data_IF_544222178596
#
_entry.id   IF_544222178596
#
_cell.length_a   1.000
_cell.length_b   1.000
_cell.length_c   1.000
_cell.angle_alpha   90.00
_cell.angle_beta   90.00
_cell.angle_gamma   90.00
#
_symmetry.space_group_name_H-M   'P 1'
#
loop_
_entity.id
_entity.type
_entity.pdbx_description
1 polymer ?
#
# COMPACT_ATOMS: atom_id res chain seq x y z
N UNK A 1 -72.24 98.05 12.83
CA UNK A 1 -71.91 97.31 11.52
C UNK A 1 -70.48 98.37 11.14
N UNK A 2 -69.55 97.58 11.60
CA UNK A 2 -67.80 98.09 11.50
C UNK A 2 -67.31 97.35 10.44
N UNK A 3 -66.84 98.15 9.60
CA UNK A 3 -66.04 97.70 8.27
C UNK A 3 -64.73 97.52 8.87
N UNK A 4 -64.10 96.47 8.84
CA UNK A 4 -62.81 95.94 8.97
C UNK A 4 -62.06 95.84 7.93
N UNK A 5 -60.76 96.48 7.86
CA UNK A 5 -60.12 96.44 6.24
C UNK A 5 -59.36 94.93 5.82
N UNK A 6 -59.69 95.01 4.72
CA UNK A 6 -59.44 93.90 3.80
C UNK A 6 -58.21 94.05 3.79
N UNK A 7 -57.05 93.35 3.83
CA UNK A 7 -55.63 93.50 4.11
C UNK A 7 -54.95 92.75 2.45
N UNK A 8 -54.87 93.35 1.67
CA UNK A 8 -54.37 93.08 0.12
C UNK A 8 -53.08 92.50 0.61
N UNK A 9 -52.87 90.97 0.81
CA UNK A 9 -51.51 90.86 0.55
C UNK A 9 -51.06 90.86 -0.70
N UNK A 10 -50.12 91.59 -1.07
CA UNK A 10 -49.08 91.57 -2.19
C UNK A 10 -49.47 89.97 -2.97
N UNK A 11 -49.54 89.19 -4.21
CA UNK A 11 -49.50 87.64 -4.96
C UNK A 11 -47.87 88.05 -4.84
N UNK A 12 -47.49 86.75 -3.75
CA UNK A 12 -46.09 86.33 -4.21
C UNK A 12 -46.16 85.63 -5.36
N UNK A 13 -45.09 86.41 -5.91
CA UNK A 13 -44.64 86.06 -7.65
C UNK A 13 -44.46 84.15 -7.46
N UNK A 14 -44.64 83.51 -8.49
CA UNK A 14 -44.82 81.94 -8.38
C UNK A 14 -43.19 82.28 -8.55
N UNK A 15 -42.51 81.20 -7.92
CA UNK A 15 -41.02 81.10 -7.73
C UNK A 15 -40.37 81.08 -9.36
N UNK A 16 -39.72 81.91 -9.79
CA UNK A 16 -38.77 81.85 -10.59
C UNK A 16 -38.34 80.34 -10.84
N UNK A 17 -38.95 79.64 -11.96
CA UNK A 17 -38.25 78.26 -12.42
C UNK A 17 -37.01 78.58 -12.79
N UNK A 18 -35.89 78.32 -11.97
CA UNK A 18 -34.67 78.55 -12.31
C UNK A 18 -34.16 77.36 -13.08
N UNK A 19 -33.69 77.96 -14.72
CA UNK A 19 -33.26 76.75 -15.21
C UNK A 19 -32.77 75.58 -14.95
N UNK A 20 -31.50 75.71 -13.65
CA UNK A 20 -30.86 74.58 -13.06
C UNK A 20 -31.77 73.58 -12.26
N UNK A 21 -32.91 74.62 -11.57
CA UNK A 21 -33.44 73.84 -11.04
C UNK A 21 -33.96 72.38 -12.24
N UNK A 22 -34.70 72.81 -13.17
CA UNK A 22 -35.22 72.20 -13.74
C UNK A 22 -33.81 70.90 -14.84
N UNK A 23 -32.52 71.52 -14.58
CA UNK A 23 -31.57 70.28 -15.25
C UNK A 23 -31.65 69.52 -14.21
N UNK A 24 -31.36 70.04 -12.71
CA UNK A 24 -31.09 68.81 -11.78
C UNK A 24 -32.47 67.76 -11.59
N UNK A 25 -33.74 68.17 -11.79
CA UNK A 25 -34.73 67.40 -11.88
C UNK A 25 -34.38 66.08 -13.17
N UNK A 26 -34.21 66.62 -14.10
CA UNK A 26 -33.92 65.89 -15.44
C UNK A 26 -32.83 64.71 -15.03
N UNK A 27 -32.02 65.14 -15.09
CA UNK A 27 -30.78 65.03 -14.56
C UNK A 27 -31.49 63.33 -12.95
N UNK A 28 -32.04 63.63 -12.56
CA UNK A 28 -32.49 62.92 -11.18
C UNK A 28 -33.23 62.10 -12.10
N UNK A 29 -34.45 62.27 -12.76
CA UNK A 29 -35.06 61.58 -13.48
C UNK A 29 -34.48 60.39 -14.48
N UNK A 30 -33.68 60.99 -15.16
CA UNK A 30 -32.57 60.05 -15.68
C UNK A 30 -31.86 59.48 -14.91
N UNK A 31 -31.03 59.99 -13.62
CA UNK A 31 -30.40 58.59 -12.81
C UNK A 31 -31.21 57.25 -12.35
N UNK A 32 -32.74 58.13 -11.97
CA UNK A 32 -34.00 57.06 -11.74
C UNK A 32 -34.48 55.86 -12.76
N UNK A 33 -34.34 56.39 -13.84
CA UNK A 33 -34.64 55.27 -15.05
C UNK A 33 -33.43 54.37 -14.97
N UNK A 34 -32.55 54.81 -14.84
CA UNK A 34 -30.87 53.99 -15.11
C UNK A 34 -31.26 52.98 -13.83
N UNK A 35 -31.22 53.07 -12.42
CA UNK A 35 -31.15 52.57 -11.38
C UNK A 35 -32.14 51.91 -11.80
N UNK A 36 -33.96 52.00 -12.41
CA UNK A 36 -34.56 51.37 -12.54
C UNK A 36 -34.35 49.95 -13.93
N UNK A 37 -33.75 50.56 -14.93
CA UNK A 37 -33.03 49.33 -15.83
C UNK A 37 -32.02 48.75 -15.34
N UNK A 38 -31.26 48.93 -14.14
CA UNK A 38 -30.17 47.82 -13.53
C UNK A 38 -30.51 47.00 -11.98
N UNK A 39 -32.10 47.38 -11.51
CA UNK A 39 -32.77 46.95 -10.92
C UNK A 39 -33.40 45.39 -11.90
N UNK A 40 -34.14 45.89 -13.05
CA UNK A 40 -34.89 45.09 -13.37
C UNK A 40 -33.49 43.65 -14.58
N UNK A 41 -32.58 44.10 -15.19
CA UNK A 41 -31.61 43.38 -15.38
C UNK A 41 -31.15 42.47 -14.18
N UNK A 42 -31.19 43.32 -12.94
CA UNK A 42 -30.76 41.99 -11.86
C UNK A 42 -31.54 41.10 -11.67
N UNK A 43 -32.82 41.72 -11.73
CA UNK A 43 -34.05 40.48 -11.47
C UNK A 43 -34.17 39.83 -12.30
N UNK A 44 -33.93 40.17 -13.50
CA UNK A 44 -33.83 38.91 -14.86
C UNK A 44 -32.67 37.88 -14.92
N UNK A 45 -31.61 38.29 -14.48
CA UNK A 45 -30.14 37.43 -14.07
C UNK A 45 -30.52 36.48 -12.59
N UNK A 46 -31.21 36.88 -11.50
CA UNK A 46 -31.85 36.01 -10.54
C UNK A 46 -32.46 35.07 -10.88
N UNK A 47 -33.90 35.78 -11.62
CA UNK A 47 -35.04 34.23 -12.20
C UNK A 47 -33.74 33.45 -13.08
N UNK A 48 -33.24 33.97 -14.17
CA UNK A 48 -32.34 32.74 -14.92
C UNK A 48 -31.55 32.31 -14.64
N UNK A 49 -30.61 32.22 -13.05
CA UNK A 49 -29.95 31.78 -12.35
C UNK A 49 -30.39 31.01 -11.12
N UNK A 50 -31.68 31.17 -10.76
CA UNK A 50 -32.72 30.58 -9.90
C UNK A 50 -33.39 29.39 -10.90
N UNK A 51 -33.54 29.84 -12.29
CA UNK A 51 -34.06 28.79 -13.38
C UNK A 51 -33.28 28.07 -13.77
N UNK A 52 -31.88 27.62 -13.73
CA UNK A 52 -30.96 26.89 -14.55
C UNK A 52 -30.38 26.25 -13.01
N UNK A 53 -29.90 26.29 -11.88
CA UNK A 53 -30.10 26.05 -10.55
C UNK A 53 -30.86 25.07 -10.20
N UNK A 54 -32.53 25.33 -10.54
CA UNK A 54 -33.58 24.41 -10.45
C UNK A 54 -33.82 23.60 -11.39
N UNK A 55 -33.02 23.59 -12.21
CA UNK A 55 -33.40 22.99 -14.21
C UNK A 55 -33.23 21.04 -13.58
N UNK A 56 -32.00 21.06 -12.81
CA UNK A 56 -31.36 19.50 -12.35
C UNK A 56 -32.71 19.19 -11.52
N UNK A 57 -33.55 20.00 -11.06
CA UNK A 57 -34.89 19.45 -10.19
C UNK A 57 -36.25 19.12 -10.72
N UNK A 58 -35.81 19.85 -12.01
CA UNK A 58 -37.21 19.63 -12.67
C UNK A 58 -37.32 18.01 -13.27
N UNK A 59 -38.39 17.43 -12.62
CA UNK A 59 -38.03 15.81 -13.01
C UNK A 59 -38.03 15.07 -13.65
N UNK A 60 -36.97 14.03 -13.47
CA UNK A 60 -36.31 13.43 -14.62
C UNK A 60 -37.35 12.98 -15.61
N UNK A 61 -36.92 13.16 -17.02
CA UNK A 61 -37.68 11.91 -17.51
C UNK A 61 -37.51 10.64 -17.39
N UNK A 62 -39.22 10.24 -17.66
CA UNK A 62 -38.75 8.76 -17.72
C UNK A 62 -37.62 7.91 -18.41
N UNK A 63 -37.60 8.69 -19.37
CA UNK A 63 -36.35 8.14 -20.36
C UNK A 63 -34.92 8.37 -19.77
N UNK A 64 -34.72 9.34 -19.38
CA UNK A 64 -33.30 9.80 -18.49
C UNK A 64 -32.95 8.68 -17.27
N UNK A 65 -34.27 8.48 -16.75
CA UNK A 65 -34.52 7.27 -15.33
C UNK A 65 -34.18 6.26 -16.24
N UNK A 66 -34.33 5.23 -17.06
CA UNK A 66 -34.23 4.21 -17.81
C UNK A 66 -32.82 4.17 -18.39
N UNK A 67 -32.55 5.12 -19.01
CA UNK A 67 -31.00 4.99 -19.32
C UNK A 67 -29.67 4.78 -17.94
N UNK A 68 -30.23 5.48 -17.07
CA UNK A 68 -29.46 5.43 -15.60
C UNK A 68 -29.53 3.89 -14.93
N UNK A 69 -31.27 3.26 -15.21
CA UNK A 69 -30.46 2.06 -14.84
C UNK A 69 -29.57 1.28 -15.64
N UNK A 70 -30.03 1.20 -17.15
CA UNK A 70 -29.28 0.07 -17.80
C UNK A 70 -27.71 0.53 -17.36
N UNK A 71 -27.36 1.75 -17.66
CA UNK A 71 -25.79 2.39 -17.23
C UNK A 71 -25.43 1.45 -15.82
N UNK A 72 -26.23 1.73 -14.64
CA UNK A 72 -26.06 0.89 -13.68
C UNK A 72 -25.79 -0.36 -13.51
N UNK A 73 -26.85 -1.26 -14.64
CA UNK A 73 -26.81 -2.81 -14.75
C UNK A 73 -25.58 -3.05 -15.65
N UNK A 74 -25.22 -1.96 -16.55
CA UNK A 74 -23.71 -2.32 -17.59
C UNK A 74 -22.54 -1.85 -16.67
N UNK A 75 -22.62 -1.29 -15.51
CA UNK A 75 -21.28 -1.20 -15.06
C UNK A 75 -21.25 -2.02 -13.81
N UNK A 76 -22.62 -2.29 -13.04
CA UNK A 76 -22.35 -3.20 -12.35
C UNK A 76 -22.18 -5.21 -13.30
N UNK A 77 -22.33 -5.27 -14.44
CA UNK A 77 -22.14 -6.35 -15.11
C UNK A 77 -20.20 -6.25 -15.17
N UNK A 78 -19.71 -5.07 -15.61
CA UNK A 78 -18.34 -4.99 -15.68
C UNK A 78 -17.58 -5.40 -14.15
N UNK A 79 -18.22 -5.10 -13.41
CA UNK A 79 -17.45 -5.80 -11.93
C UNK A 79 -17.87 -7.06 -11.76
N UNK A 80 -18.45 -7.61 -12.04
CA UNK A 80 -18.83 -9.15 -11.83
C UNK A 80 -17.99 -9.63 -13.27
N UNK A 81 -17.98 -9.67 -13.62
CA UNK A 81 -17.08 -10.27 -14.79
C UNK A 81 -15.67 -9.64 -14.66
N UNK A 82 -15.04 -8.72 -13.77
CA UNK A 82 -13.85 -8.76 -12.98
C UNK A 82 -13.42 -9.25 -11.67
N UNK A 83 -14.87 -9.43 -11.04
CA UNK A 83 -14.62 -10.39 -10.11
C UNK A 83 -14.80 -11.85 -10.46
N UNK A 84 -15.43 -12.37 -10.94
CA UNK A 84 -15.40 -13.70 -11.87
C UNK A 84 -13.51 -13.97 -12.18
N UNK A 85 -13.01 -12.97 -12.80
CA UNK A 85 -11.84 -13.41 -13.50
C UNK A 85 -10.99 -13.09 -12.51
N UNK A 86 -10.90 -12.27 -11.69
CA UNK A 86 -10.31 -12.69 -10.42
C UNK A 86 -10.29 -13.73 -9.66
N UNK A 87 -11.32 -14.57 -9.68
CA UNK A 87 -11.64 -15.60 -9.02
C UNK A 87 -10.66 -16.80 -9.63
N UNK A 88 -11.15 -17.04 -10.87
CA UNK A 88 -10.43 -17.69 -11.84
C UNK A 88 -8.79 -17.75 -11.60
N UNK A 89 -8.65 -16.49 -11.09
CA UNK A 89 -6.67 -16.02 -11.77
C UNK A 89 -6.60 -16.72 -10.33
N UNK A 90 -7.32 -16.52 -9.21
CA UNK A 90 -7.21 -16.69 -7.62
C UNK A 90 -6.79 -18.27 -8.12
N UNK A 91 -8.24 -19.06 -8.26
CA UNK A 91 -7.62 -20.24 -8.06
C UNK A 91 -6.85 -21.68 -9.45
N UNK A 92 -6.02 -20.26 -10.47
CA UNK A 92 -5.18 -20.93 -11.18
C UNK A 92 -3.61 -20.91 -10.42
N UNK A 93 -3.66 -19.93 -9.73
CA UNK A 93 -2.41 -19.44 -9.01
C UNK A 93 -2.32 -20.57 -7.33
N UNK A 94 -3.12 -21.10 -7.13
CA UNK A 94 -3.35 -21.98 -5.85
C UNK A 94 -3.02 -23.35 -6.34
N UNK A 95 -4.03 -23.67 -7.78
CA UNK A 95 -3.37 -24.86 -8.57
C UNK A 95 -2.09 -24.92 -8.55
N UNK A 96 -1.53 -23.82 -9.41
CA UNK A 96 -0.23 -23.85 -9.24
C UNK A 96 0.26 -24.03 -7.84
N UNK A 97 0.09 -23.24 -7.39
CA UNK A 97 1.18 -23.11 -6.06
C UNK A 97 1.08 -24.74 -5.25
N UNK A 98 0.10 -25.50 -5.37
CA UNK A 98 -0.59 -26.66 -4.77
C UNK A 98 0.89 -27.89 -5.65
N UNK A 99 0.52 -27.84 -7.26
CA UNK A 99 1.52 -28.52 -7.77
C UNK A 99 3.01 -28.32 -7.69
N UNK A 100 3.75 -27.11 -7.44
CA UNK A 100 4.94 -26.69 -6.72
C UNK A 100 5.43 -27.20 -5.83
N UNK A 101 4.49 -27.11 -4.24
CA UNK A 101 4.50 -27.87 -3.55
C UNK A 101 4.43 -29.30 -3.20
N UNK A 102 3.86 -29.79 -4.23
CA UNK A 102 4.02 -31.30 -4.54
C UNK A 102 5.06 -31.85 -5.17
N UNK A 103 5.72 -31.09 -5.76
CA UNK A 103 6.72 -31.62 -6.78
C UNK A 103 7.89 -31.41 -5.83
N UNK A 104 8.18 -30.36 -4.91
CA UNK A 104 9.18 -29.92 -3.38
C UNK A 104 8.76 -31.26 -3.08
N UNK A 105 8.06 -31.69 -2.43
CA UNK A 105 8.04 -32.49 -1.28
C UNK A 105 8.21 -34.15 -1.64
N UNK A 106 7.66 -34.13 -3.20
CA UNK A 106 8.92 -35.36 -3.89
C UNK A 106 10.12 -35.47 -4.12
N UNK A 107 10.51 -34.60 -4.26
CA UNK A 107 12.37 -34.16 -4.69
C UNK A 107 12.60 -34.48 -3.22
N UNK A 108 12.17 -33.86 -2.26
CA UNK A 108 12.52 -34.00 -0.59
C UNK A 108 12.73 -35.36 -0.12
N UNK A 109 11.01 -36.15 -0.21
CA UNK A 109 11.00 -37.73 -0.46
C UNK A 109 12.71 -38.18 -0.76
N UNK A 110 12.92 -38.40 -1.85
CA UNK A 110 13.77 -38.94 -2.91
C UNK A 110 15.07 -38.74 -2.53
N UNK A 111 15.67 -37.28 -2.16
CA UNK A 111 16.47 -36.74 -1.62
C UNK A 111 16.92 -37.38 0.42
N UNK A 112 15.66 -37.58 0.79
CA UNK A 112 15.87 -38.27 2.17
C UNK A 112 15.97 -39.60 2.18
N UNK A 113 15.23 -40.32 1.62
CA UNK A 113 15.55 -41.56 0.87
C UNK A 113 17.14 -42.38 0.29
N UNK A 114 17.58 -41.12 -0.47
CA UNK A 114 19.03 -41.18 -1.23
C UNK A 114 20.17 -40.93 0.10
N UNK A 115 19.58 -40.35 1.03
CA UNK A 115 20.03 -39.84 1.97
C UNK A 115 20.61 -40.78 2.78
N UNK A 116 19.53 -41.96 3.62
CA UNK A 116 19.15 -42.81 4.37
C UNK A 116 19.99 -43.95 3.49
N UNK A 117 20.10 -44.41 2.36
CA UNK A 117 20.82 -44.98 1.79
C UNK A 117 22.03 -44.73 1.97
N UNK A 118 22.43 -43.47 1.68
CA UNK A 118 24.25 -43.53 1.81
C UNK A 118 25.07 -43.40 3.13
N UNK A 119 23.36 -42.72 4.57
CA UNK A 119 24.38 -43.24 5.76
C UNK A 119 24.51 -44.70 5.74
N UNK A 120 23.30 -45.45 5.35
CA UNK A 120 23.05 -47.14 5.90
C UNK A 120 24.15 -47.57 5.02
N UNK A 121 24.90 -47.34 3.79
CA UNK A 121 26.26 -47.16 3.16
C UNK A 121 27.62 -46.95 3.96
N UNK A 122 27.15 -45.69 4.06
CA UNK A 122 28.62 -45.36 4.98
C UNK A 122 28.82 -46.32 6.80
N UNK A 123 27.86 -46.47 7.22
CA UNK A 123 27.99 -47.67 8.39
C UNK A 123 28.32 -49.00 8.04
N UNK A 124 27.55 -49.67 6.89
CA UNK A 124 27.81 -51.18 6.46
C UNK A 124 29.82 -51.20 6.13
N UNK A 125 30.15 -49.70 5.60
CA UNK A 125 31.54 -49.79 5.37
C UNK A 125 32.86 -49.38 6.63
N UNK A 126 31.64 -48.87 7.67
CA UNK A 126 32.52 -48.58 8.91
C UNK A 126 32.84 -49.55 9.41
N UNK A 127 31.59 -50.28 9.77
CA UNK A 127 31.67 -52.08 10.11
C UNK A 127 32.52 -52.48 10.00
N UNK A 128 32.82 -52.94 8.37
CA UNK A 128 33.41 -53.84 7.83
C UNK A 128 34.88 -53.43 7.60
N UNK A 129 35.14 -52.28 8.06
CA UNK A 129 36.51 -51.51 8.68
C UNK A 129 36.92 -52.16 9.93
N UNK A 130 35.91 -51.59 10.65
CA UNK A 130 36.08 -52.00 12.04
C UNK A 130 34.73 -52.77 12.86
N UNK A 131 34.93 -54.23 13.25
CA UNK A 131 33.42 -55.01 13.22
C UNK A 131 32.83 -54.80 14.96
N UNK A 132 33.58 -54.02 16.11
CA UNK A 132 33.55 -53.41 16.72
C UNK A 132 32.57 -52.10 17.25
N UNK A 133 32.96 -51.38 15.88
CA UNK A 133 32.40 -50.18 15.57
C UNK A 133 31.39 -49.57 16.63
N UNK A 134 30.38 -50.13 16.35
CA UNK A 134 28.96 -49.92 17.28
C UNK A 134 28.88 -49.75 18.41
N UNK A 135 30.06 -50.53 19.42
CA UNK A 135 30.20 -50.36 21.03
C UNK A 135 31.21 -49.36 21.25
N UNK A 136 32.40 -49.27 20.32
CA UNK A 136 33.25 -47.93 20.52
C UNK A 136 32.09 -46.79 20.42
N UNK A 137 31.64 -46.22 19.36
CA UNK A 137 30.66 -45.22 19.18
C UNK A 137 30.31 -44.86 20.74
N UNK A 138 29.51 -46.04 21.48
CA UNK A 138 28.72 -45.72 22.14
C UNK A 138 29.55 -45.58 23.23
N UNK A 139 30.94 -46.58 23.40
CA UNK A 139 31.40 -45.55 24.37
C UNK A 139 32.07 -44.23 24.49
N UNK A 140 32.16 -43.82 23.38
CA UNK A 140 32.50 -41.99 23.05
C UNK A 140 31.43 -41.53 23.03
N UNK A 141 30.84 -42.11 23.04
CA UNK A 141 29.33 -41.31 23.11
C UNK A 141 29.20 -40.78 24.40
N UNK A 142 28.87 -42.37 25.37
CA UNK A 142 29.29 -42.22 27.05
C UNK A 142 29.81 -41.37 27.54
N UNK A 143 31.34 -41.12 26.98
CA UNK A 143 32.40 -40.35 27.53
C UNK A 143 32.54 -38.62 27.62
N UNK A 144 31.45 -38.97 25.59
CA UNK A 144 31.64 -36.97 25.34
C UNK A 144 30.38 -36.80 26.87
N UNK A 145 28.96 -37.33 27.14
CA UNK A 145 28.37 -36.70 27.15
C UNK A 145 28.11 -36.69 28.75
N UNK A 146 29.17 -37.94 29.52
CA UNK A 146 30.09 -37.18 30.88
C UNK A 146 30.62 -35.89 30.63
N UNK A 147 31.66 -36.27 30.02
CA UNK A 147 32.41 -34.57 29.51
C UNK A 147 31.59 -33.20 29.42
N UNK A 148 30.18 -33.61 29.09
CA UNK A 148 29.47 -32.34 29.44
C UNK A 148 28.33 -32.85 30.28
N UNK A 149 28.70 -32.57 31.55
CA UNK A 149 27.86 -32.50 32.57
C UNK A 149 26.94 -31.30 31.95
N UNK A 150 25.50 -30.95 31.87
CA UNK A 150 24.41 -30.38 32.12
C UNK A 150 25.12 -28.86 31.51
N UNK A 151 25.11 -28.40 30.21
CA UNK A 151 24.95 -27.06 29.95
C UNK A 151 24.28 -26.54 30.43
N UNK A 152 24.36 -25.01 31.12
CA UNK A 152 22.47 -25.03 31.80
C UNK A 152 22.03 -24.14 30.02
N UNK A 153 21.03 -24.75 29.74
CA UNK A 153 20.63 -23.59 28.56
C UNK A 153 19.97 -22.49 28.82
N UNK A 154 20.48 -21.55 28.98
CA UNK A 154 20.70 -19.77 29.14
C UNK A 154 20.48 -18.86 27.86
N UNK A 155 19.72 -19.83 26.94
CA UNK A 155 19.19 -19.30 26.03
C UNK A 155 17.31 -18.69 26.33
N UNK A 156 17.14 -19.07 26.74
CA UNK A 156 16.18 -18.76 27.32
C UNK A 156 15.45 -17.62 28.06
N UNK A 157 16.69 -17.51 28.87
CA UNK A 157 17.19 -16.41 29.94
C UNK A 157 16.41 -15.05 29.11
N UNK A 158 16.30 -14.44 27.63
CA UNK A 158 16.48 -13.20 27.30
C UNK A 158 14.90 -13.24 26.03
N UNK A 159 14.13 -14.38 26.46
CA UNK A 159 13.16 -13.99 25.49
C UNK A 159 11.73 -13.14 26.77
N UNK A 160 11.05 -12.76 25.66
CA UNK A 160 10.15 -11.94 26.68
C UNK A 160 8.67 -12.60 27.07
N UNK A 161 8.33 -12.51 28.64
CA UNK A 161 7.80 -12.76 28.56
C UNK A 161 6.43 -12.72 28.57
N UNK A 162 5.70 -13.46 27.85
CA UNK A 162 4.38 -13.83 27.10
C UNK A 162 3.20 -13.58 28.33
N UNK A 163 2.42 -12.97 28.71
CA UNK A 163 1.47 -11.83 29.85
C UNK A 163 0.64 -12.96 29.62
N UNK A 164 0.69 -14.78 29.49
CA UNK A 164 -0.48 -15.18 29.09
C UNK A 164 0.26 -16.64 30.48
N UNK A 165 1.54 -16.92 30.02
CA UNK A 165 2.34 -18.06 31.07
C UNK A 165 1.88 -18.36 32.03
N UNK A 166 1.42 -19.20 32.40
CA UNK A 166 1.78 -19.70 34.09
C UNK A 166 2.69 -20.10 33.80
N UNK A 167 3.49 -19.87 35.03
CA UNK A 167 4.95 -20.54 35.49
C UNK A 167 4.30 -21.39 36.10
N UNK A 168 5.16 -22.53 35.00
CA UNK A 168 5.09 -24.26 35.33
C UNK A 168 6.10 -24.49 36.32
N UNK A 169 5.60 -24.18 37.58
CA UNK A 169 7.16 -24.86 38.61
C UNK A 169 6.59 -25.72 38.95
N UNK A 170 7.47 -26.60 38.14
CA UNK A 170 7.35 -28.60 38.40
C UNK A 170 8.46 -28.88 39.54
N UNK A 171 8.61 -28.14 40.37
CA UNK A 171 9.50 -28.04 41.15
C UNK A 171 8.81 -27.71 42.85
N UNK A 172 7.94 -26.59 42.63
CA UNK A 172 7.59 -26.14 44.14
C UNK A 172 6.30 -26.34 45.17
N UNK A 173 5.83 -28.24 44.78
CA UNK A 173 5.07 -29.01 45.38
C UNK A 173 4.87 -29.15 46.80
N UNK A 174 6.00 -28.65 47.30
CA UNK A 174 5.93 -29.12 48.65
C UNK A 174 5.61 -27.75 50.11
N UNK A 175 5.37 -26.39 49.78
CA UNK A 175 4.86 -25.81 50.84
C UNK A 175 3.65 -24.84 50.75
N UNK A 176 2.39 -25.61 51.28
CA UNK A 176 1.49 -24.66 52.17
C UNK A 176 0.66 -23.81 51.96
N UNK A 177 -0.20 -24.26 51.89
CA UNK A 177 -1.82 -23.51 52.13
C UNK A 177 -2.24 -22.23 51.25
N UNK A 178 -3.43 -22.31 50.06
CA UNK A 178 -4.12 -20.85 49.93
C UNK A 178 -5.19 -20.52 51.15
N UNK A 179 -4.71 -19.64 51.78
CA UNK A 179 -5.41 -18.71 52.58
C UNK A 179 -6.46 -17.43 51.29
N UNK A 180 -7.18 -18.15 51.04
CA UNK A 180 -8.52 -17.34 50.39
C UNK A 180 -8.90 -16.56 50.66
N UNK A 181 -7.95 -15.19 50.63
CA UNK A 181 -8.69 -13.95 51.13
C UNK A 181 -9.98 -13.50 49.82
N UNK A 182 -10.90 -13.48 49.59
CA UNK A 182 -11.97 -12.48 48.61
C UNK A 182 -11.81 -11.51 49.09
N UNK A 183 -11.86 -10.80 47.64
CA UNK A 183 -12.15 -9.64 47.87
C UNK A 183 -11.53 -8.35 47.77
N UNK A 184 -10.79 -7.69 47.25
CA UNK A 184 -10.84 -5.99 46.66
C UNK A 184 -8.95 -6.28 46.12
N UNK A 185 -9.25 -5.94 44.66
CA UNK A 185 -8.62 -5.40 43.46
C UNK A 185 -8.52 -4.04 43.66
N UNK A 186 -7.52 -3.63 44.85
CA UNK A 186 -7.30 -2.38 44.69
C UNK A 186 -6.19 -1.90 43.56
N UNK A 187 -6.87 -1.01 42.66
CA UNK A 187 -6.10 -0.52 41.51
C UNK A 187 -5.41 0.93 42.11
N UNK A 188 -3.87 0.18 42.00
CA UNK A 188 -3.18 1.62 42.54
C UNK A 188 -2.81 2.00 41.04
N UNK A 189 -3.26 3.10 41.25
CA UNK A 189 -2.56 4.33 39.55
C UNK A 189 -1.08 4.11 39.95
N UNK A 190 -0.43 3.43 38.77
CA UNK A 190 1.11 3.59 38.22
C UNK A 190 1.33 5.07 37.56
N UNK A 191 1.50 6.07 38.57
CA UNK A 191 2.07 6.84 37.72
C UNK A 191 3.94 6.49 37.50
N UNK A 192 4.24 7.31 36.41
CA UNK A 192 5.69 6.76 35.94
C UNK A 192 6.54 7.64 37.17
N UNK A 193 7.25 7.23 37.94
CA UNK A 193 8.24 8.10 38.62
C UNK A 193 9.52 8.79 37.46
N UNK A 194 10.01 9.75 37.61
CA UNK A 194 10.54 10.15 37.17
C UNK A 194 12.39 9.95 37.74
N UNK A 195 13.25 9.03 37.34
CA UNK A 195 14.03 8.86 37.45
C UNK A 195 15.36 9.86 37.00
N UNK A 196 15.65 10.97 37.73
CA UNK A 196 16.37 11.70 37.35
C UNK A 196 17.41 11.65 37.63
N UNK A 197 18.86 10.95 36.96
CA UNK A 197 20.51 11.16 37.32
C UNK A 197 20.85 12.64 36.99
N UNK A 198 21.54 12.97 37.54
CA UNK A 198 22.20 14.52 37.46
C UNK A 198 23.35 14.73 36.54
N UNK A 199 23.70 14.60 35.52
CA UNK A 199 25.02 15.28 34.41
C UNK A 199 24.53 16.38 33.79
N UNK A 200 26.03 16.47 34.12
CA UNK A 200 26.48 18.48 33.96
C UNK A 200 26.30 18.88 32.43
N UNK A 201 26.39 20.42 32.95
CA UNK A 201 25.79 21.30 31.22
C UNK A 201 26.80 21.41 30.12
N UNK A 202 26.63 20.65 29.05
CA UNK A 202 26.78 21.12 28.08
C UNK A 202 26.27 22.16 27.36
N UNK A 203 27.17 23.12 27.27
CA UNK A 203 27.12 24.06 25.85
C UNK A 203 26.26 24.16 24.55
N UNK A 204 25.11 25.12 24.95
CA UNK A 204 24.50 25.24 23.26
C UNK A 204 25.25 25.94 22.37
N UNK A 205 25.76 25.52 21.11
CA UNK A 205 26.21 26.19 20.38
C UNK A 205 25.69 27.35 19.92
N UNK A 206 25.36 28.81 19.85
CA UNK A 206 24.73 29.71 19.02
C UNK A 206 24.36 29.61 17.69
N UNK A 207 23.04 29.54 17.42
CA UNK A 207 22.30 29.88 16.22
C UNK A 207 21.46 28.79 15.56
N UNK A 208 20.75 28.35 16.56
CA UNK A 208 19.29 27.75 16.40
C UNK A 208 17.93 28.40 16.57
N UNK A 209 17.30 29.36 15.72
CA UNK A 209 16.04 30.21 16.39
C UNK A 209 15.14 29.23 17.36
N UNK A 210 14.82 29.62 18.15
CA UNK A 210 13.79 29.15 19.42
C UNK A 210 12.79 28.46 18.65
N UNK A 211 12.46 28.65 17.60
CA UNK A 211 11.19 28.12 17.35
C UNK A 211 11.46 26.25 17.01
N UNK A 212 12.06 25.91 16.71
CA UNK A 212 12.69 24.31 16.63
C UNK A 212 13.11 23.65 17.32
N UNK A 213 12.32 24.06 19.11
CA UNK A 213 12.31 23.43 20.44
C UNK A 213 10.55 24.05 20.97
N UNK A 214 9.90 23.38 19.78
CA UNK A 214 8.53 22.78 20.46
C UNK A 214 8.73 21.48 20.51
N UNK A 215 8.47 21.21 22.01
CA UNK A 215 8.33 19.23 22.32
C UNK A 215 7.29 19.25 20.99
N UNK A 216 7.43 18.69 20.13
CA UNK A 216 6.25 17.57 18.96
C UNK A 216 5.76 17.28 20.07
N UNK A 217 4.38 17.59 20.06
CA UNK A 217 3.61 16.66 21.37
C UNK A 217 3.30 15.13 20.22
N UNK A 218 3.67 13.73 21.09
CA UNK A 218 3.58 12.51 21.19
C UNK A 218 2.88 11.84 19.68
N UNK A 219 1.78 12.87 19.48
CA UNK A 219 0.82 13.04 18.63
C UNK A 219 1.51 13.09 17.04
N UNK A 220 2.35 14.17 17.42
CA UNK A 220 3.11 14.86 15.77
C UNK A 220 3.98 13.95 15.59
N UNK A 221 5.18 13.67 16.34
CA UNK A 221 6.11 12.32 16.16
C UNK A 221 5.26 10.98 15.53
N UNK A 222 4.18 10.61 16.03
CA UNK A 222 3.76 9.92 15.35
C UNK A 222 3.27 9.51 13.90
N UNK A 223 2.31 11.08 13.78
CA UNK A 223 2.13 11.06 12.51
C UNK A 223 3.32 11.60 11.80
N UNK A 224 4.16 12.12 12.41
CA UNK A 224 5.60 11.94 11.28
C UNK A 224 5.82 11.00 11.05
N UNK A 225 6.28 10.18 11.40
CA UNK A 225 6.54 8.50 11.39
C UNK A 225 5.49 7.73 10.59
N UNK A 226 4.24 8.22 10.34
CA UNK A 226 3.42 7.38 9.84
C UNK A 226 3.61 8.12 8.40
N UNK A 227 3.52 9.45 8.38
CA UNK A 227 3.74 10.01 6.80
C UNK A 227 5.25 9.12 6.40
N UNK A 228 6.26 9.36 6.91
CA UNK A 228 7.82 8.97 6.47
C UNK A 228 7.84 6.80 6.65
N UNK A 229 7.00 6.39 6.86
CA UNK A 229 6.71 5.35 6.88
C UNK A 229 5.98 4.79 5.05
N UNK A 230 4.64 5.66 4.96
CA UNK A 230 3.80 6.22 3.47
C UNK A 230 4.96 6.16 2.40
N UNK A 231 5.76 7.50 2.84
CA UNK A 231 6.55 8.04 1.85
C UNK A 231 7.78 6.14 1.29
N UNK A 232 8.29 6.15 2.28
CA UNK A 232 9.36 4.88 1.95
C UNK A 232 8.13 3.43 1.03
N UNK A 233 7.48 3.33 1.90
CA UNK A 233 6.06 2.24 1.34
C UNK A 233 6.53 2.54 -0.41
N UNK A 234 5.99 3.70 -0.63
CA UNK A 234 5.44 3.91 -2.17
C UNK A 234 6.80 4.72 -2.87
N UNK A 235 7.59 4.72 -2.03
CA UNK A 235 9.20 4.67 -2.87
C UNK A 235 9.75 2.95 -3.00
N UNK A 236 9.46 2.04 -2.08
CA UNK A 236 9.91 0.66 -2.09
C UNK A 236 8.92 -0.24 -3.47
N UNK A 237 7.29 0.43 -3.17
CA UNK A 237 6.79 -0.11 -4.21
C UNK A 237 7.30 0.18 -6.06
N UNK A 238 7.43 1.57 -6.10
CA UNK A 238 8.17 2.16 -7.34
C UNK A 238 9.22 1.32 -7.68
N UNK A 239 10.34 0.97 -6.56
CA UNK A 239 11.61 -0.06 -7.27
C UNK A 239 11.18 -1.16 -7.81
N UNK A 240 10.15 -1.88 -6.69
CA UNK A 240 9.44 -3.28 -7.23
C UNK A 240 8.68 -3.04 -8.71
N UNK A 241 8.58 -2.01 -9.19
CA UNK A 241 7.44 -1.81 -10.30
C UNK A 241 8.66 -2.05 -11.56
N UNK A 242 9.42 -0.94 -11.03
CA UNK A 242 10.84 -0.96 -12.38
C UNK A 242 11.39 -2.48 -12.57
N UNK A 243 11.79 -3.05 -10.93
CA UNK A 243 12.22 -4.72 -11.46
C UNK A 243 11.57 -5.37 -12.16
N UNK A 244 10.44 -5.19 -11.50
CA UNK A 244 9.82 -6.22 -12.47
C UNK A 244 9.59 -6.09 -14.14
N UNK A 245 9.15 -4.28 -14.64
CA UNK A 245 9.65 -4.10 -15.29
C UNK A 245 10.78 -4.77 -16.52
N UNK A 246 11.74 -4.69 -15.96
CA UNK A 246 13.26 -5.01 -16.05
C UNK A 246 13.03 -5.90 -16.46
N UNK A 247 12.88 -6.94 -15.57
CA UNK A 247 13.00 -8.38 -16.00
C UNK A 247 11.74 -8.92 -17.08
N UNK A 248 10.54 -8.37 -17.15
CA UNK A 248 10.14 -8.50 -18.29
C UNK A 248 10.84 -8.12 -19.85
N UNK A 249 11.17 -6.63 -20.13
CA UNK A 249 12.17 -6.45 -20.54
C UNK A 249 13.06 -7.60 -21.42
N UNK A 250 13.55 -8.37 -20.05
CA UNK A 250 14.68 -9.08 -20.60
C UNK A 250 13.95 -10.58 -20.76
N UNK A 251 12.99 -11.03 -20.05
CA UNK A 251 12.52 -12.38 -20.59
C UNK A 251 11.41 -11.80 -22.40
N UNK A 252 11.25 -10.71 -22.46
CA UNK A 252 10.56 -10.64 -24.10
C UNK A 252 12.10 -10.46 -25.23
N UNK A 253 13.24 -10.15 -24.05
CA UNK A 253 14.47 -9.96 -25.39
C UNK A 253 15.23 -11.55 -25.77
N UNK A 254 14.66 -12.33 -24.66
CA UNK A 254 15.35 -13.05 -24.64
C UNK A 254 14.33 -14.54 -25.26
N UNK A 255 12.92 -14.26 -25.71
CA UNK A 255 12.05 -14.44 -26.82
C UNK A 255 12.43 -14.54 -27.47
N UNK A 256 12.52 -12.92 -27.47
CA UNK A 256 12.57 -12.85 -29.28
C UNK A 256 13.96 -13.50 -30.21
N UNK A 257 14.66 -13.20 -28.96
CA UNK A 257 16.42 -14.05 -30.03
C UNK A 257 15.71 -15.53 -29.69
N UNK A 258 15.19 -16.32 -28.96
CA UNK A 258 14.76 -17.57 -29.36
C UNK A 258 14.12 -18.04 -30.39
N UNK A 259 13.35 -17.42 -30.41
CA UNK A 259 12.19 -16.97 -31.71
C UNK A 259 12.82 -16.84 -33.30
N UNK A 260 13.83 -16.09 -33.16
CA UNK A 260 14.46 -15.81 -34.46
C UNK A 260 15.65 -16.63 -34.78
N UNK A 261 16.14 -17.65 -33.85
CA UNK A 261 17.09 -18.30 -33.85
C UNK A 261 15.73 -19.74 -34.62
N UNK A 262 14.74 -20.29 -34.11
CA UNK A 262 13.99 -20.94 -34.60
C UNK A 262 14.26 -20.74 -35.62
N UNK A 263 13.33 -19.36 -35.98
CA UNK A 263 12.88 -19.06 -37.81
C UNK A 263 14.01 -19.35 -38.38
N UNK A 264 15.89 -19.12 -38.41
CA UNK A 264 16.87 -19.42 -38.84
C UNK A 264 16.97 -20.67 -39.48
N UNK A 265 16.76 -21.11 -38.65
CA UNK A 265 16.92 -22.96 -38.07
C UNK A 265 16.01 -23.20 -39.50
N UNK A 266 14.62 -23.06 -39.03
CA UNK A 266 13.58 -23.76 -40.55
C UNK A 266 13.64 -23.07 -41.29
N UNK A 267 14.25 -22.05 -41.68
CA UNK A 267 14.89 -21.82 -42.93
C UNK A 267 15.68 -21.87 -43.50
N UNK A 268 16.96 -22.89 -42.69
CA UNK A 268 18.28 -23.37 -42.98
C UNK A 268 17.58 -24.87 -43.29
N UNK A 269 16.93 -26.31 -42.40
CA UNK A 269 16.11 -26.72 -43.13
C UNK A 269 15.47 -27.36 -44.21
N UNK A 270 14.73 -25.90 -44.61
CA UNK A 270 13.79 -25.81 -45.83
C UNK A 270 15.23 -25.63 -47.20
N UNK A 271 15.98 -25.16 -46.94
CA UNK A 271 17.64 -24.73 -47.85
C UNK A 271 18.12 -26.51 -47.98
N UNK A 272 18.39 -26.71 -46.52
CA UNK A 272 19.11 -27.87 -47.04
C UNK A 272 18.00 -29.22 -47.76
N UNK A 273 16.43 -29.11 -47.28
CA UNK A 273 15.81 -30.27 -48.09
C UNK A 273 15.26 -29.51 -49.79
N UNK A 274 15.58 -28.62 -50.16
CA UNK A 274 15.84 -27.86 -51.39
C UNK A 274 16.71 -28.76 -51.98
N UNK A 275 17.94 -29.20 -51.56
CA UNK A 275 19.29 -29.72 -51.87
C UNK A 275 19.97 -28.63 -52.44
N UNK A 276 19.94 -26.92 -51.84
CA UNK A 276 20.20 -25.89 -52.18
C UNK A 276 21.56 -25.82 -51.45
N UNK A 277 21.88 -26.59 -50.47
CA UNK A 277 23.60 -26.36 -49.34
C UNK A 277 23.81 -27.18 -49.26
N UNK A 278 25.03 -27.72 -49.33
CA UNK A 278 25.81 -29.27 -48.91
C UNK A 278 26.12 -29.44 -47.31
N UNK A 279 25.92 -30.81 -46.63
CA UNK A 279 25.48 -30.94 -45.31
C UNK A 279 26.52 -30.63 -45.02
N UNK A 280 27.76 -30.65 -45.10
CA UNK A 280 28.81 -29.56 -44.27
C UNK A 280 28.78 -28.02 -44.23
N UNK A 281 27.62 -27.48 -45.24
CA UNK A 281 27.42 -25.94 -44.77
C UNK A 281 25.91 -25.95 -43.95
N UNK A 282 25.13 -26.73 -44.25
CA UNK A 282 24.54 -26.87 -43.06
C UNK A 282 24.82 -27.07 -41.28
N UNK A 283 25.66 -28.08 -41.35
CA UNK A 283 26.05 -27.75 -39.84
C UNK A 283 26.68 -26.54 -39.34
N UNK A 284 27.98 -26.46 -40.14
CA UNK A 284 28.58 -24.86 -40.19
C UNK A 284 27.97 -23.46 -40.08
N UNK A 285 26.47 -23.78 -40.70
CA UNK A 285 25.30 -22.82 -40.64
C UNK A 285 24.76 -22.52 -39.47
N UNK A 286 24.26 -23.76 -38.77
CA UNK A 286 23.31 -24.57 -37.67
C UNK A 286 24.37 -24.19 -36.38
N UNK A 287 25.43 -24.16 -36.32
CA UNK A 287 26.42 -24.59 -35.28
C UNK A 287 26.16 -22.43 -35.21
N UNK A 288 26.66 -21.60 -35.96
CA UNK A 288 26.71 -19.99 -36.14
C UNK A 288 25.33 -19.67 -35.42
N UNK A 289 23.96 -20.07 -35.87
CA UNK A 289 22.60 -19.69 -35.31
C UNK A 289 22.79 -19.94 -33.82
N UNK A 290 23.02 -21.32 -33.28
CA UNK A 290 22.84 -21.99 -32.27
C UNK A 290 23.95 -21.06 -30.88
N UNK A 291 25.06 -21.36 -31.81
CA UNK A 291 26.35 -20.30 -30.79
C UNK A 291 26.86 -21.54 -30.20
N UNK A 292 27.98 -21.21 -29.56
CA UNK A 292 28.65 -22.16 -28.31
C UNK A 292 27.58 -22.38 -27.20
N UNK A 293 27.62 -23.95 -27.01
CA UNK A 293 26.69 -24.21 -26.29
C UNK A 293 27.32 -24.36 -24.39
N UNK A 294 26.48 -23.49 -23.98
CA UNK A 294 27.45 -23.21 -22.54
C UNK A 294 27.52 -24.78 -21.88
N UNK A 295 28.81 -24.64 -21.66
CA UNK A 295 29.01 -26.00 -21.25
C UNK A 295 28.67 -26.46 -19.99
N UNK A 296 28.02 -27.36 -19.97
CA UNK A 296 26.91 -28.00 -18.58
C UNK A 296 27.17 -27.41 -17.16
N UNK A 297 26.98 -26.76 -16.70
CA UNK A 297 27.59 -26.75 -15.11
C UNK A 297 26.41 -27.60 -14.49
#
# INVERSE_FOLDING_TARGET
MILSPVNLKADEKPPVDSPEIRIKEINNRRLQRQLQYKKRQAALQHVSRFIQKTAPYRGFTLKEIKEQYEAKGAALAKVVKSSKLRNQAITYARARALAEVKAMSAAMRIRLEAEQRAIASALRQMKEENPNYGEEALLLATQKAEKKSGEMVTQTEGLPILSKTIDMDYLDSLKRNPALISGKIERLPINPANFSTPQEPSKNPAGVPSFALQPYSEENLQALAQRQAMTEYKKQQALNKVKAARQRSEITQTAVSTYDKRRKLKELLVLYSEDKISPKEYYERRALIMGPVPAEQ
#
